data_IF_999822623713
#
_entry.id   IF_999822623713
#
_cell.length_a   1.000
_cell.length_b   1.000
_cell.length_c   1.000
_cell.angle_alpha   90.00
_cell.angle_beta   90.00
_cell.angle_gamma   90.00
#
_symmetry.space_group_name_H-M   'P 1'
#
loop_
_entity.id
_entity.type
_entity.pdbx_description
1 polymer ?
#
# COMPACT_ATOMS: atom_id res chain seq x y z
N UNK A 1 -4.09 -12.41 6.21
CA UNK A 1 -4.33 -11.65 7.24
C UNK A 1 -4.73 -11.43 8.24
N UNK A 2 -5.87 -11.44 8.29
CA UNK A 2 -7.10 -11.85 9.39
C UNK A 2 -7.56 -12.99 9.59
N UNK A 3 -7.67 -13.61 8.62
CA UNK A 3 -7.85 -15.20 8.66
C UNK A 3 -7.13 -15.71 7.84
N UNK A 4 -6.32 -16.44 8.40
CA UNK A 4 -4.92 -17.12 7.50
C UNK A 4 -5.67 -18.15 6.19
N UNK A 5 -6.92 -18.89 5.53
CA UNK A 5 -7.09 -18.88 4.74
C UNK A 5 -8.44 -18.53 4.02
N UNK A 6 -8.88 -17.57 4.09
CA UNK A 6 -9.94 -16.48 3.54
C UNK A 6 -9.32 -16.01 2.52
N UNK A 7 -9.67 -16.53 1.14
CA UNK A 7 -9.71 -15.67 -0.10
C UNK A 7 -7.88 -15.80 -0.63
N UNK A 8 -7.39 -16.97 -0.56
CA UNK A 8 -5.75 -16.83 -0.82
C UNK A 8 -5.66 -18.50 -1.37
N UNK A 9 -4.76 -18.58 -1.48
CA UNK A 9 -4.50 -19.76 -2.47
C UNK A 9 -4.20 -20.89 -1.65
N UNK A 10 -3.17 -20.58 -0.82
CA UNK A 10 -2.05 -21.20 0.60
C UNK A 10 -2.60 -20.64 1.89
N UNK A 11 -2.74 -21.44 3.36
CA UNK A 11 -2.29 -20.47 4.37
C UNK A 11 -1.35 -19.31 4.36
N UNK A 12 -2.17 -18.34 4.99
CA UNK A 12 -1.44 -16.86 4.63
C UNK A 12 0.34 -16.77 5.56
N UNK A 13 0.37 -18.10 6.68
CA UNK A 13 1.43 -18.22 7.09
C UNK A 13 2.41 -19.16 6.33
N UNK A 14 2.28 -19.68 5.88
CA UNK A 14 3.21 -20.39 4.74
C UNK A 14 4.16 -19.13 3.54
N UNK A 15 3.36 -17.90 3.25
CA UNK A 15 3.76 -16.81 2.56
C UNK A 15 5.09 -16.15 3.87
N UNK A 16 6.49 -16.06 3.53
CA UNK A 16 7.35 -15.68 4.21
C UNK A 16 7.14 -14.20 3.19
N UNK A 17 6.97 -13.81 2.23
CA UNK A 17 7.11 -13.00 0.97
C UNK A 17 5.95 -12.19 0.77
N UNK A 18 5.42 -10.93 0.80
CA UNK A 18 4.43 -10.62 -0.36
C UNK A 18 4.70 -9.70 -0.95
N UNK A 19 4.53 -9.77 -2.35
CA UNK A 19 5.64 -8.83 -3.64
C UNK A 19 3.96 -8.45 -4.54
N UNK A 20 4.35 -6.62 -4.53
CA UNK A 20 3.16 -5.73 -5.87
C UNK A 20 3.59 -5.59 -6.54
N UNK A 21 3.58 -6.07 -8.02
CA UNK A 21 3.73 -5.97 -9.00
C UNK A 21 3.22 -4.48 -10.09
N UNK A 22 3.06 -3.30 -9.76
CA UNK A 22 2.90 -2.10 -9.87
C UNK A 22 3.35 -1.66 -11.39
N UNK A 23 1.99 -1.21 -11.95
CA UNK A 23 2.14 -0.79 -13.34
C UNK A 23 1.69 0.66 -13.28
N UNK A 24 2.39 1.19 -13.98
CA UNK A 24 2.07 2.90 -13.80
C UNK A 24 1.98 3.43 -15.25
N UNK A 25 0.41 4.11 -16.12
CA UNK A 25 0.72 4.39 -17.26
C UNK A 25 0.32 5.82 -17.37
N UNK A 26 0.80 6.73 -18.37
CA UNK A 26 -0.59 7.63 -19.19
C UNK A 26 -1.82 6.81 -19.97
N UNK A 27 -2.75 7.60 -19.78
CA UNK A 27 -3.80 7.10 -20.29
C UNK A 27 -3.75 7.91 -21.84
N UNK A 28 -3.72 7.50 -22.90
CA UNK A 28 -3.91 7.66 -24.01
C UNK A 28 -5.12 8.19 -24.70
N UNK A 29 -5.24 10.11 -24.61
CA UNK A 29 -6.52 10.65 -25.04
C UNK A 29 -6.88 10.55 -26.51
N UNK A 30 -5.82 9.66 -27.43
CA UNK A 30 -6.04 10.00 -28.89
C UNK A 30 -6.47 8.37 -29.00
N UNK A 31 -6.99 7.62 -28.33
CA UNK A 31 -7.16 6.12 -28.42
C UNK A 31 -8.75 6.12 -28.96
N UNK A 32 -9.07 5.27 -30.17
CA UNK A 32 -10.30 4.92 -30.11
C UNK A 32 -11.10 4.14 -29.75
N UNK A 33 -12.20 4.26 -28.54
CA UNK A 33 -12.69 3.15 -28.31
C UNK A 33 -13.65 2.44 -29.76
N UNK A 34 -13.61 1.15 -29.67
CA UNK A 34 -14.32 0.24 -30.50
C UNK A 34 -13.70 0.17 -32.11
N UNK A 35 -12.77 0.77 -32.18
CA UNK A 35 -12.16 0.47 -33.72
C UNK A 35 -11.50 -1.05 -34.06
N UNK A 36 -11.76 -1.13 -35.06
CA UNK A 36 -12.04 -2.40 -35.62
C UNK A 36 -10.56 -2.46 -36.73
N UNK A 37 -9.81 -2.96 -36.41
CA UNK A 37 -8.75 -3.33 -36.98
C UNK A 37 -8.58 -4.77 -37.80
N UNK A 38 -8.18 -5.06 -38.93
CA UNK A 38 -7.58 -6.81 -40.12
C UNK A 38 -6.62 -6.69 -39.20
N UNK A 39 -6.11 -7.87 -39.06
CA UNK A 39 -4.31 -8.61 -38.60
C UNK A 39 -3.68 -7.87 -38.83
N UNK A 40 -3.51 -7.23 -40.53
CA UNK A 40 -2.21 -6.68 -41.41
C UNK A 40 -2.41 -5.45 -40.87
N UNK A 41 -3.12 -4.64 -40.22
CA UNK A 41 -3.42 -3.30 -39.67
C UNK A 41 -3.48 -3.33 -38.33
N UNK A 42 -2.78 -4.48 -37.40
CA UNK A 42 -2.81 -4.54 -36.12
C UNK A 42 -2.10 -3.50 -35.65
N UNK A 43 -0.67 -2.97 -35.70
CA UNK A 43 -0.22 -1.82 -35.90
C UNK A 43 -0.36 -0.17 -35.90
N UNK A 44 -1.45 -0.14 -37.16
CA UNK A 44 -1.86 1.27 -36.58
C UNK A 44 -3.10 1.39 -35.52
N UNK A 45 -3.15 0.41 -34.56
CA UNK A 45 -4.16 0.42 -33.55
C UNK A 45 -3.52 1.84 -32.44
N UNK A 46 -4.38 2.95 -32.52
CA UNK A 46 -3.62 3.60 -31.33
C UNK A 46 -3.76 3.01 -30.10
N UNK A 47 -2.82 2.77 -29.10
CA UNK A 47 -2.74 2.27 -27.56
C UNK A 47 -3.79 2.77 -26.56
N UNK A 48 -4.53 2.21 -26.16
CA UNK A 48 -5.55 3.71 -24.77
C UNK A 48 -4.81 3.57 -23.57
N UNK A 49 -3.16 3.65 -23.59
CA UNK A 49 -2.08 3.65 -22.32
C UNK A 49 -0.64 3.87 -23.51
N UNK A 50 0.25 5.01 -23.31
CA UNK A 50 1.29 5.18 -23.27
C UNK A 50 2.63 5.36 -22.39
N UNK A 51 3.79 5.14 -22.13
CA UNK A 51 4.62 5.71 -21.26
C UNK A 51 4.30 4.36 -19.82
N UNK A 52 4.17 3.30 -20.10
CA UNK A 52 4.15 2.56 -19.22
C UNK A 52 5.40 2.14 -18.38
N UNK A 53 5.52 2.17 -17.22
CA UNK A 53 6.89 1.74 -16.09
C UNK A 53 6.09 0.73 -15.66
N UNK A 54 6.49 0.30 -14.65
CA UNK A 54 6.43 -0.89 -13.61
C UNK A 54 7.52 -0.93 -12.60
N UNK A 55 7.40 -1.51 -11.62
CA UNK A 55 7.95 -1.47 -10.70
C UNK A 55 8.18 -3.15 -9.93
N UNK A 56 8.78 -3.93 -9.03
CA UNK A 56 8.21 -4.70 -8.21
C UNK A 56 9.06 -4.60 -6.64
N UNK A 57 8.05 -4.32 -5.96
CA UNK A 57 8.07 -4.45 -4.30
C UNK A 57 7.90 -5.34 -3.60
N UNK A 58 8.06 -4.83 -2.15
CA UNK A 58 7.49 -5.39 -1.02
C UNK A 58 5.84 -4.70 -0.82
N UNK A 59 5.11 -5.79 -0.56
CA UNK A 59 3.96 -5.02 0.02
C UNK A 59 3.91 -4.04 1.15
N UNK A 60 4.10 -4.23 2.18
CA UNK A 60 4.31 -3.88 3.78
C UNK A 60 5.10 -2.29 2.63
N UNK A 61 6.16 -2.16 2.38
CA UNK A 61 7.41 -1.06 1.72
C UNK A 61 6.67 0.24 0.99
N UNK A 62 5.23 -0.16 0.11
CA UNK A 62 4.37 0.65 -0.64
C UNK A 62 3.46 0.54 0.00
N UNK A 63 2.98 0.12 1.09
CA UNK A 63 1.51 0.39 2.13
C UNK A 63 1.79 1.79 3.10
N UNK A 64 0.42 2.47 2.80
CA UNK A 64 0.48 3.89 3.63
C UNK A 64 -0.42 3.51 4.74
N UNK A 65 -1.21 4.65 5.57
CA UNK A 65 -1.63 4.37 6.83
C UNK A 65 -3.53 4.69 6.48
N UNK A 66 -3.27 4.67 5.34
CA UNK A 66 -4.90 4.70 4.61
C UNK A 66 -5.54 4.08 4.01
N UNK A 67 -6.94 3.62 4.11
CA UNK A 67 -7.55 2.43 3.19
C UNK A 67 -7.70 3.03 1.52
N UNK A 68 -7.29 2.21 0.59
CA UNK A 68 -6.81 2.77 -1.03
C UNK A 68 -8.47 2.58 -1.52
N UNK A 69 -10.15 1.99 -0.48
CA UNK A 69 -11.56 2.64 -0.82
C UNK A 69 -11.84 2.07 0.34
N UNK A 70 -13.19 3.39 -0.01
CA UNK A 70 -14.03 3.37 1.58
C UNK A 70 -15.08 1.87 1.60
N UNK A 71 -15.46 1.00 0.53
CA UNK A 71 -16.44 0.00 0.28
C UNK A 71 -15.85 -1.44 0.41
N UNK A 72 -14.52 -1.62 -0.18
CA UNK A 72 -14.17 -2.60 0.11
C UNK A 72 -12.80 -3.07 0.65
N UNK A 73 -12.63 -2.67 2.23
CA UNK A 73 -11.63 -2.61 3.03
C UNK A 73 -10.14 -2.89 2.01
N UNK A 74 -9.78 -2.35 1.33
CA UNK A 74 -8.59 -2.22 0.80
C UNK A 74 -7.54 -1.38 1.72
N UNK A 75 -6.20 -1.88 1.91
CA UNK A 75 -5.15 -1.65 1.75
C UNK A 75 -4.79 -0.71 0.81
N UNK A 76 -4.66 0.61 0.96
CA UNK A 76 -3.84 1.47 0.50
C UNK A 76 -2.69 1.76 0.30
N UNK A 77 -1.96 2.08 -0.79
CA UNK A 77 -0.47 2.90 -0.99
C UNK A 77 -0.15 3.84 0.09
N UNK A 78 0.90 4.50 0.30
CA UNK A 78 1.53 5.36 0.51
C UNK A 78 1.03 6.55 -0.61
N UNK A 79 1.03 7.91 -1.06
CA UNK A 79 0.63 8.27 -2.08
C UNK A 79 1.95 9.14 -2.20
N UNK A 80 2.37 9.05 -3.68
CA UNK A 80 3.75 10.12 -4.18
C UNK A 80 3.13 9.96 -5.71
N UNK A 81 4.08 11.54 -6.17
CA UNK A 81 3.69 11.69 -7.77
C UNK A 81 5.29 11.57 -8.65
N UNK A 82 6.13 10.37 -7.57
CA UNK A 82 7.47 9.84 -8.11
C UNK A 82 7.38 8.74 -8.42
N UNK A 83 7.09 7.92 -9.14
CA UNK A 83 7.69 6.57 -9.35
C UNK A 83 8.54 5.57 -8.50
N UNK A 84 9.80 6.29 -7.97
CA UNK A 84 11.15 6.06 -7.68
C UNK A 84 10.63 5.97 -6.46
N UNK A 85 9.59 6.16 -5.63
CA UNK A 85 9.73 6.30 -4.45
C UNK A 85 8.99 5.08 -4.40
N UNK A 86 8.40 3.93 -4.95
CA UNK A 86 7.83 2.43 -5.11
C UNK A 86 8.61 1.96 -5.12
N UNK A 87 9.48 1.96 -6.59
CA UNK A 87 10.86 0.99 -6.72
C UNK A 87 12.29 0.79 -5.32
N UNK A 88 12.14 1.96 -4.36
CA UNK A 88 12.91 2.01 -3.24
C UNK A 88 12.01 1.78 -2.01
N UNK A 89 10.45 1.61 -2.41
CA UNK A 89 10.02 1.41 -1.12
C UNK A 89 9.88 2.37 0.17
N UNK A 90 9.80 3.77 -0.19
CA UNK A 90 10.02 4.51 0.43
C UNK A 90 8.50 5.07 1.53
N UNK A 91 7.69 3.77 1.75
CA UNK A 91 6.46 3.95 2.97
C UNK A 91 7.43 3.94 3.84
N UNK A 92 6.19 4.17 5.01
CA UNK A 92 6.15 4.53 6.51
C UNK A 92 6.62 3.05 7.26
N UNK A 93 6.17 1.90 6.45
CA UNK A 93 6.36 0.64 6.93
C UNK A 93 7.52 -0.13 6.48
N UNK A 94 7.99 0.49 5.36
CA UNK A 94 9.55 0.07 5.29
C UNK A 94 10.48 0.29 6.50
N UNK A 95 10.24 1.55 7.48
CA UNK A 95 11.19 1.70 8.48
C UNK A 95 10.59 0.98 9.60
N UNK A 96 9.08 1.75 9.65
CA UNK A 96 8.88 0.69 11.05
C UNK A 96 8.62 -1.16 10.59
N UNK A 97 8.79 -1.47 9.68
CA UNK A 97 8.78 -3.18 9.80
C UNK A 97 7.61 -3.65 9.36
N UNK A 98 7.79 -5.31 8.77
CA UNK A 98 6.75 -5.79 8.55
C UNK A 98 5.50 -6.05 9.54
N UNK A 99 6.12 -6.44 10.81
CA UNK A 99 5.77 -6.89 11.83
C UNK A 99 4.33 -6.08 12.58
N UNK A 100 5.27 -4.67 12.41
CA UNK A 100 3.93 -3.28 12.91
C UNK A 100 2.84 -3.02 11.33
N UNK A 101 3.40 -3.25 10.48
CA UNK A 101 2.08 -3.13 9.19
C UNK A 101 1.16 -4.49 9.80
N UNK A 102 0.98 -6.00 9.53
CA UNK A 102 1.02 -6.66 10.16
C UNK A 102 -0.26 -6.22 11.57
N UNK A 103 0.31 -5.40 12.04
CA UNK A 103 -0.31 -5.70 13.72
C UNK A 103 -1.19 -4.27 13.27
N UNK A 104 -1.11 -3.31 12.23
CA UNK A 104 -1.77 -2.21 11.90
C UNK A 104 -3.08 -2.60 11.28
N UNK A 105 -2.75 -3.53 10.12
CA UNK A 105 -3.99 -3.89 9.46
C UNK A 105 -4.91 -4.88 9.75
N UNK A 106 -4.19 -5.71 10.55
CA UNK A 106 -4.83 -6.53 11.52
C UNK A 106 -5.95 -6.07 11.78
N UNK A 107 -5.73 -4.84 12.83
CA UNK A 107 -6.52 -4.37 13.51
C UNK A 107 -7.11 -3.10 13.15
N UNK A 108 -7.17 -2.44 11.64
CA UNK A 108 -7.16 -1.52 11.59
C UNK A 108 -8.75 -1.74 11.49
N UNK A 109 -9.75 -0.64 12.33
CA UNK A 109 -11.54 -0.78 12.30
C UNK A 109 -11.81 -0.76 11.26
N UNK A 110 -12.95 -1.51 10.91
CA UNK A 110 -14.14 -1.77 9.34
C UNK A 110 -14.86 -0.84 9.42
N UNK A 111 -15.09 -0.71 8.05
CA UNK A 111 -15.62 0.45 7.93
C UNK A 111 -16.89 0.90 8.39
N UNK A 112 -17.64 -0.40 9.20
CA UNK A 112 -19.03 -0.07 9.86
C UNK A 112 -18.78 -0.06 11.52
N UNK A 113 -17.67 -0.02 12.01
CA UNK A 113 -17.19 -0.17 13.31
C UNK A 113 -16.70 1.21 14.05
N UNK A 114 -17.08 1.43 15.17
CA UNK A 114 -16.27 2.77 16.02
C UNK A 114 -14.54 2.86 15.67
N UNK A 115 -14.43 3.71 14.89
CA UNK A 115 -12.56 3.74 14.77
C UNK A 115 -11.64 3.96 15.70
N UNK A 116 -11.16 3.46 17.00
CA UNK A 116 -10.21 3.54 17.34
C UNK A 116 -8.96 4.03 17.11
N UNK A 117 -8.78 4.28 15.74
CA UNK A 117 -7.32 4.71 15.47
C UNK A 117 -7.91 4.94 13.61
N UNK A 118 -6.94 6.14 12.93
CA UNK A 118 -7.31 5.71 11.53
C UNK A 118 -6.14 6.31 10.88
N UNK A 119 -4.81 6.88 11.62
CA UNK A 119 -3.45 6.72 11.26
C UNK A 119 -2.32 5.87 12.14
N UNK A 120 -1.34 5.90 11.78
CA UNK A 120 -0.37 5.41 12.61
C UNK A 120 -0.27 6.44 14.25
N UNK A 121 -0.06 7.94 14.02
CA UNK A 121 0.10 8.42 15.39
C UNK A 121 -1.38 7.99 16.48
N UNK A 122 -2.59 7.83 15.75
CA UNK A 122 -3.61 7.10 16.85
C UNK A 122 -3.65 6.25 16.84
N UNK A 123 -2.90 4.80 16.14
CA UNK A 123 -2.41 3.65 16.20
C UNK A 123 -1.86 3.54 17.15
N UNK A 124 -0.33 4.57 17.82
CA UNK A 124 -0.11 4.08 18.64
C UNK A 124 -0.46 4.47 19.86
N UNK A 125 -1.38 5.82 20.28
CA UNK A 125 -1.82 5.85 21.39
C UNK A 125 -2.55 4.32 21.68
N UNK A 126 -3.38 4.28 20.53
CA UNK A 126 -3.98 2.81 20.82
C UNK A 126 -3.09 1.21 21.20
N UNK A 127 -1.89 1.47 20.63
CA UNK A 127 -0.86 0.45 20.85
C UNK A 127 -0.46 0.40 22.43
N UNK A 128 -0.57 1.74 23.41
CA UNK A 128 -0.20 1.72 24.39
C UNK A 128 -1.57 1.38 25.52
N UNK A 129 -2.79 1.27 25.10
CA UNK A 129 -4.01 1.09 25.64
C UNK A 129 -4.06 -0.70 25.29
N UNK A 130 -3.29 -1.30 24.68
CA UNK A 130 -3.47 -2.83 24.79
C UNK A 130 -2.61 -3.71 24.83
N UNK A 131 -0.89 -2.77 25.67
CA UNK A 131 -0.27 -3.95 25.72
C UNK A 131 0.56 -5.31 25.14
N UNK A 132 0.25 -4.76 23.70
CA UNK A 132 0.74 -5.75 22.36
C UNK A 132 2.56 -5.36 22.59
N UNK A 133 3.17 -3.96 23.04
CA UNK A 133 4.45 -3.75 22.75
C UNK A 133 4.84 -2.99 24.18
N UNK A 134 5.89 -2.84 24.73
CA UNK A 134 6.08 -2.30 26.07
C UNK A 134 6.16 -0.78 25.27
N UNK A 135 5.65 0.16 26.15
CA UNK A 135 5.66 1.89 26.30
C UNK A 135 7.57 2.53 25.37
N UNK A 136 8.34 1.77 25.94
CA UNK A 136 9.57 2.08 24.84
C UNK A 136 9.92 1.80 23.59
N UNK A 137 9.68 0.58 23.05
CA UNK A 137 9.12 0.10 21.63
C UNK A 137 8.27 0.78 21.43
N UNK A 138 6.98 1.24 22.20
CA UNK A 138 6.10 2.56 21.07
C UNK A 138 6.88 3.60 20.90
N UNK A 139 7.26 3.65 21.74
CA UNK A 139 8.05 5.79 21.74
C UNK A 139 9.25 5.62 20.48
N UNK A 140 9.82 4.31 20.24
CA UNK A 140 10.74 3.82 19.48
C UNK A 140 9.85 3.73 17.91
N UNK A 141 8.53 3.12 18.14
CA UNK A 141 8.18 3.35 16.72
C UNK A 141 7.62 5.06 16.01
N UNK A 142 7.08 5.94 17.48
CA UNK A 142 7.13 7.23 17.16
C UNK A 142 8.13 8.15 16.27
N UNK A 143 9.25 7.69 17.28
CA UNK A 143 10.61 8.62 16.22
C UNK A 143 10.76 7.70 14.99
N UNK A 144 10.60 6.72 15.06
CA UNK A 144 10.81 6.30 13.27
C UNK A 144 10.12 6.73 12.49
N UNK A 145 8.81 7.02 13.07
CA UNK A 145 7.78 7.82 12.39
C UNK A 145 7.81 9.02 11.72
N UNK A 146 8.42 9.45 13.00
CA UNK A 146 8.83 11.19 13.04
C UNK A 146 9.84 11.43 12.26
N UNK A 147 10.65 10.82 12.08
CA UNK A 147 11.49 10.92 11.34
C UNK A 147 11.20 10.59 10.06
N UNK A 148 11.36 9.84 9.18
CA UNK A 148 10.27 8.98 8.04
C UNK A 148 9.66 10.57 7.47
N UNK A 149 8.49 11.11 8.24
CA UNK A 149 7.95 12.45 7.96
C UNK A 149 8.86 13.47 7.15
N UNK A 150 10.17 13.21 8.04
CA UNK A 150 11.19 14.98 8.02
C UNK A 150 11.58 13.80 6.96
N UNK A 151 12.29 12.94 6.53
CA UNK A 151 12.98 12.46 5.49
C UNK A 151 12.29 13.15 4.11
N UNK A 152 10.97 12.16 3.81
CA UNK A 152 9.58 12.23 3.57
C UNK A 152 8.83 13.59 2.87
N UNK A 153 8.54 14.27 3.37
CA UNK A 153 7.88 15.12 3.95
C UNK A 153 6.54 15.33 2.55
N UNK A 154 6.83 15.10 1.54
CA UNK A 154 6.21 15.05 0.17
C UNK A 154 4.95 13.87 0.10
N UNK A 155 5.64 12.61 0.62
CA UNK A 155 4.76 11.32 0.71
C UNK A 155 3.79 11.04 1.61
N UNK A 156 2.58 11.20 1.03
CA UNK A 156 0.94 11.49 2.24
C UNK A 156 0.71 9.90 2.23
#
# INVERSE_FOLDING_TARGET
>A
MRNNTKNICFPYDQYTHHFVIGFVYERNPDAIEGQIASFENIADIIPPYINSKYFIQEKHKISGDKPGSGNTENIGSFKSNNINDFIEGNGPFKFLGKELFEVYWQNYPRTRSTKHYSSLPSFFEWLKTKKIYSEGEIERFEEIYNKWKIDHPYIL
#
